data_IF_226203288366
#
_entry.id   IF_226203288366
#
_cell.length_a   1.000
_cell.length_b   1.000
_cell.length_c   1.000
_cell.angle_alpha   90.00
_cell.angle_beta   90.00
_cell.angle_gamma   90.00
#
_symmetry.space_group_name_H-M   'P 1'
#
loop_
_entity.id
_entity.type
_entity.pdbx_description
1 polymer ?
#
# COMPACT_ATOMS: atom_id res chain seq x y z
N UNK A 1 -18.32 8.45 -2.02
CA UNK A 1 -17.01 8.75 -1.57
C UNK A 1 -16.21 9.28 -2.88
N UNK A 2 -15.60 10.83 -2.80
CA UNK A 2 -15.00 11.73 -3.87
C UNK A 2 -13.91 10.70 -4.10
N UNK A 3 -13.41 10.40 -5.31
CA UNK A 3 -11.99 9.98 -5.54
C UNK A 3 -10.85 10.73 -4.80
N UNK A 4 -10.78 11.74 -4.38
CA UNK A 4 -9.96 12.96 -3.41
C UNK A 4 -9.92 12.51 -2.10
N UNK A 5 -11.27 12.65 -1.57
CA UNK A 5 -11.08 11.85 -0.20
C UNK A 5 -11.21 10.45 -0.22
N UNK A 6 -10.85 9.60 -1.15
CA UNK A 6 -10.65 7.82 -1.10
C UNK A 6 -8.71 8.31 -0.91
N UNK A 7 -8.19 9.01 -1.86
CA UNK A 7 -6.66 8.80 -2.21
C UNK A 7 -6.40 9.72 -0.68
N UNK A 8 -6.92 10.28 -0.04
CA UNK A 8 -6.56 11.12 1.24
C UNK A 8 -6.55 9.73 1.98
N UNK A 9 -7.80 9.23 2.23
CA UNK A 9 -7.96 7.72 3.26
C UNK A 9 -7.03 6.72 2.82
N UNK A 10 -6.65 6.26 1.80
CA UNK A 10 -5.82 5.18 1.16
C UNK A 10 -4.63 5.79 1.75
N UNK A 11 -3.85 7.38 1.43
CA UNK A 11 -2.78 7.31 1.98
C UNK A 11 -2.81 7.53 3.79
N UNK A 12 -3.49 7.66 4.59
CA UNK A 12 -3.18 7.43 5.81
C UNK A 12 -3.37 5.89 6.27
N UNK A 13 -4.40 5.31 5.42
CA UNK A 13 -3.67 3.92 5.86
C UNK A 13 -2.53 3.53 5.36
N UNK A 14 -1.84 3.86 4.20
CA UNK A 14 -0.19 3.40 3.70
C UNK A 14 0.45 4.24 4.72
N UNK A 15 0.27 4.86 5.57
CA UNK A 15 1.15 5.75 6.83
C UNK A 15 1.06 4.89 8.10
N UNK A 16 0.14 4.40 8.13
CA UNK A 16 -0.36 3.26 9.08
C UNK A 16 0.41 1.92 9.26
N UNK A 17 0.05 1.44 8.27
CA UNK A 17 0.57 0.23 7.46
C UNK A 17 1.95 0.40 7.73
N UNK A 18 2.81 1.24 7.51
CA UNK A 18 4.23 1.88 7.02
C UNK A 18 4.81 1.78 8.89
N UNK A 19 4.10 2.40 9.85
CA UNK A 19 4.37 2.58 10.92
C UNK A 19 4.62 0.99 11.65
N UNK A 20 3.68 0.36 11.40
CA UNK A 20 3.22 -0.98 12.27
C UNK A 20 3.91 -1.95 11.15
N UNK A 21 4.33 -2.18 10.03
CA UNK A 21 4.97 -3.08 9.33
C UNK A 21 6.57 -2.30 9.13
N UNK A 22 7.38 -3.02 9.22
CA UNK A 22 8.86 -2.99 8.58
C UNK A 22 8.96 -2.89 7.30
N UNK A 23 7.97 -3.80 7.02
CA UNK A 23 8.13 -4.35 5.26
C UNK A 23 6.57 -4.69 5.09
N UNK A 24 6.04 -4.32 4.03
CA UNK A 24 4.49 -4.69 3.51
C UNK A 24 4.42 -4.82 1.92
N UNK A 25 3.42 -5.41 1.75
CA UNK A 25 2.87 -5.08 0.09
C UNK A 25 1.69 -4.42 -0.02
N UNK A 26 1.17 -4.10 -1.04
CA UNK A 26 -0.31 -3.75 -1.30
C UNK A 26 -1.25 -4.17 -0.40
N UNK A 27 -1.35 -5.78 -0.09
CA UNK A 27 -1.85 -6.48 0.92
C UNK A 27 -2.36 -6.16 1.85
N UNK A 28 -1.49 -5.95 2.50
CA UNK A 28 -1.49 -5.21 3.82
C UNK A 28 -2.28 -3.96 3.83
N UNK A 29 -2.04 -3.27 3.03
CA UNK A 29 -2.88 -1.95 2.85
C UNK A 29 -4.71 -2.29 2.21
N UNK A 30 -4.63 -3.42 1.62
CA UNK A 30 -6.11 -3.45 1.46
C UNK A 30 -6.90 -4.34 2.73
N UNK A 31 -6.17 -5.30 3.17
CA UNK A 31 -6.30 -5.97 4.29
C UNK A 31 -6.96 -4.82 5.68
N UNK A 32 -6.06 -3.49 5.69
CA UNK A 32 -6.40 -2.60 6.65
C UNK A 32 -7.84 -1.91 6.59
N UNK A 33 -8.50 -2.59 5.63
CA UNK A 33 -10.09 -2.45 5.89
C UNK A 33 -10.43 -1.04 4.85
N UNK A 34 -9.29 -0.89 4.07
CA UNK A 34 -9.60 0.04 2.84
C UNK A 34 -10.94 -0.49 1.50
N UNK A 35 -11.57 0.63 1.63
CA UNK A 35 -12.82 0.09 0.56
C UNK A 35 -12.41 0.37 -0.64
N UNK A 36 -12.68 -0.74 -1.65
CA UNK A 36 -12.15 -0.94 -2.60
C UNK A 36 -12.87 0.31 -3.85
N UNK A 37 -11.31 1.08 -4.55
CA UNK A 37 -11.94 2.22 -5.18
C UNK A 37 -12.68 2.05 -6.55
N UNK A 38 -13.08 2.86 -7.33
CA UNK A 38 -13.73 2.08 -8.59
C UNK A 38 -12.57 1.97 -9.43
N UNK A 39 -11.24 2.54 -9.35
CA UNK A 39 -10.06 1.81 -10.41
C UNK A 39 -9.27 0.92 -9.41
N UNK A 40 -9.05 -0.09 -8.83
CA UNK A 40 -8.25 -0.80 -8.10
C UNK A 40 -6.45 0.02 -8.31
N UNK A 41 -5.99 0.21 -9.34
CA UNK A 41 -4.79 0.57 -9.75
C UNK A 41 -4.47 2.22 -9.03
N UNK A 42 -6.02 2.29 -8.64
CA UNK A 42 -5.44 4.09 -7.65
C UNK A 42 -4.38 3.76 -6.64
N UNK A 43 -4.22 2.79 -5.72
CA UNK A 43 -3.82 2.63 -4.83
C UNK A 43 -2.28 2.68 -5.18
N UNK A 44 -1.55 2.51 -6.39
CA UNK A 44 -0.33 2.64 -6.78
C UNK A 44 0.10 3.58 -7.09
N UNK A 45 -0.78 4.99 -7.01
CA UNK A 45 -0.08 5.97 -7.23
C UNK A 45 -0.26 6.62 -5.66
N UNK A 46 -1.16 6.40 -4.88
CA UNK A 46 -0.83 6.46 -3.42
C UNK A 46 0.66 6.10 -2.51
N UNK A 47 0.95 4.66 -2.95
CA UNK A 47 2.34 3.98 -2.64
C UNK A 47 3.29 4.70 -3.28
N UNK A 48 3.55 5.30 -4.67
CA UNK A 48 3.67 5.79 -5.30
C UNK A 48 4.14 7.58 -4.79
N UNK A 49 3.18 8.19 -4.25
CA UNK A 49 3.40 9.46 -3.54
C UNK A 49 4.20 9.15 -1.92
N UNK A 50 3.68 8.10 -1.27
CA UNK A 50 4.41 7.44 -0.21
C UNK A 50 5.77 7.65 -0.44
N UNK A 51 6.57 6.66 -1.71
CA UNK A 51 7.67 6.70 -1.90
C UNK A 51 8.62 7.83 -2.31
N UNK A 52 7.74 9.09 -2.67
CA UNK A 52 8.15 10.19 -2.95
C UNK A 52 8.52 11.44 -1.73
N UNK A 53 7.49 10.63 -1.51
CA UNK A 53 7.87 11.52 0.30
C UNK A 53 8.48 10.91 1.42
N UNK A 54 9.40 9.87 0.54
CA UNK A 54 10.45 9.26 1.98
C UNK A 54 9.57 8.47 2.71
N UNK A 55 8.61 7.82 2.93
CA UNK A 55 7.72 7.19 4.10
C UNK A 55 8.42 5.76 3.88
N UNK A 56 8.75 5.58 2.57
CA UNK A 56 8.47 3.75 1.63
C UNK A 56 9.44 3.98 0.93
N UNK A 57 10.61 2.67 0.86
CA UNK A 57 11.16 2.36 -0.35
C UNK A 57 10.99 1.50 -0.93
N UNK A 58 11.49 0.63 -2.17
CA UNK A 58 11.34 -0.16 -2.89
C UNK A 58 12.71 -1.06 -2.21
N UNK A 59 12.29 -2.83 -2.48
CA UNK A 59 13.22 -3.51 -1.97
C UNK A 59 14.08 -4.09 -2.77
N UNK A 60 12.94 -3.97 -4.44
CA UNK A 60 13.66 -4.72 -5.21
C UNK A 60 13.00 -6.38 -5.31
N UNK A 61 12.35 -6.78 -4.34
CA UNK A 61 11.84 -7.59 -3.74
C UNK A 61 10.08 -7.70 -4.28
N UNK A 62 9.80 -9.03 -4.57
CA UNK A 62 8.28 -9.04 -5.01
C UNK A 62 7.92 -10.72 -4.00
N UNK A 63 6.68 -10.47 -3.65
CA UNK A 63 5.89 -11.56 -3.49
C UNK A 63 4.62 -11.87 -4.13
N UNK A 64 4.09 -13.26 -3.97
CA UNK A 64 2.57 -13.59 -4.39
C UNK A 64 1.62 -12.78 -4.02
N UNK A 65 1.04 -11.68 -3.99
CA UNK A 65 -0.37 -11.64 -3.55
C UNK A 65 -1.38 -12.64 -2.88
N UNK A 66 -1.94 -11.91 -1.78
CA UNK A 66 -2.56 -13.08 -0.90
C UNK A 66 -3.78 -12.32 -1.44
N UNK A 67 -4.26 -11.71 -2.62
CA UNK A 67 -6.01 -11.54 -2.64
C UNK A 67 -6.38 -12.64 -4.04
N UNK A 68 -7.72 -13.29 -3.62
CA UNK A 68 -7.74 -14.89 -4.47
C UNK A 68 -7.70 -14.36 -6.25
N UNK A 69 -8.51 -13.13 -5.86
CA UNK A 69 -8.81 -12.47 -7.31
C UNK A 69 -8.07 -12.05 -8.53
N UNK A 70 -6.51 -12.10 -7.81
CA UNK A 70 -4.99 -11.80 -8.64
C UNK A 70 -4.39 -12.75 -9.43
N UNK A 71 -4.79 -14.00 -8.70
CA UNK A 71 -4.19 -15.27 -9.58
C UNK A 71 -2.97 -15.58 -8.89
N UNK A 72 -2.07 -15.16 -7.52
CA UNK A 72 -0.92 -15.13 -7.35
C UNK A 72 -0.21 -14.42 -7.78
N UNK A 73 -0.47 -13.36 -8.65
CA UNK A 73 0.72 -11.98 -9.20
C UNK A 73 1.17 -11.25 -8.26
N UNK A 74 2.63 -11.41 -8.71
CA UNK A 74 4.08 -10.99 -8.15
C UNK A 74 3.49 -9.24 -7.74
N UNK A 75 3.39 -9.03 -6.46
CA UNK A 75 3.34 -7.61 -5.67
C UNK A 75 4.89 -7.24 -5.16
N UNK A 76 5.12 -6.24 -5.34
CA UNK A 76 6.11 -4.92 -4.99
C UNK A 76 6.02 -4.90 -3.55
N UNK A 77 7.21 -5.52 -2.86
CA UNK A 77 7.66 -5.82 -1.11
C UNK A 77 7.84 -3.85 -0.76
N UNK A 78 7.39 -3.22 -0.12
CA UNK A 78 7.83 -1.91 0.43
C UNK A 78 8.47 -2.51 1.78
N UNK A 79 9.36 -1.33 2.03
CA UNK A 79 10.07 -1.18 3.36
C UNK A 79 9.54 -0.15 3.69
N UNK A 80 9.55 0.23 5.14
CA UNK A 80 8.87 1.55 5.77
C UNK A 80 10.14 2.15 6.60
N UNK A 81 10.41 3.59 6.04
CA UNK A 81 11.02 4.45 6.67
C UNK A 81 10.67 4.83 7.75
N UNK A 82 9.61 5.00 8.39
CA UNK A 82 8.96 5.56 9.50
C UNK A 82 8.34 4.11 10.77
N UNK A 83 9.02 3.20 10.42
CA UNK A 83 8.55 2.01 11.10
C UNK A 83 8.57 2.26 12.60
N UNK A 84 7.56 2.25 13.98
CA UNK A 84 7.98 2.77 14.94
C UNK A 84 7.82 1.61 16.04
N UNK A 85 7.49 0.23 15.47
CA UNK A 85 7.57 -0.85 16.75
C UNK A 85 6.27 -0.89 17.36
#
# INVERSE_FOLDING_TARGET
MDKQAWKQKAYEVVVNVAKTNQEFTPDEVWAAGLEKPEEARALGGVMARARKEGLIEKTGRVRPTTQPESHATDVTIWQSNIFEG
#
